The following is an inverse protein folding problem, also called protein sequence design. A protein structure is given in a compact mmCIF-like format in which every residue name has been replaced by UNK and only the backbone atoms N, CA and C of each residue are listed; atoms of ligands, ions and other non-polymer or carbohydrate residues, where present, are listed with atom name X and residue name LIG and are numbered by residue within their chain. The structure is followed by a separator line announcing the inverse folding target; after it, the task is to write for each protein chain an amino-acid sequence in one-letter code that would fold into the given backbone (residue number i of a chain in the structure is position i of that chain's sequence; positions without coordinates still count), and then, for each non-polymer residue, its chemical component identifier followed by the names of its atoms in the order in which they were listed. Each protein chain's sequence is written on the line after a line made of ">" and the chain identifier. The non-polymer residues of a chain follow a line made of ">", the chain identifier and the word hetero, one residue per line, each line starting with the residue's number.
data_IF_540857667641
#
_entry.id   IF_540857667641
#
_cell.length_a   1.000
_cell.length_b   1.000
_cell.length_c   1.000
_cell.angle_alpha   90.00
_cell.angle_beta   90.00
_cell.angle_gamma   90.00
#
_symmetry.space_group_name_H-M   'P 1'
#
loop_
_entity.id
_entity.type
_entity.pdbx_description
1 polymer ?
#
# COMPACT_ATOMS: atom_id res chain seq x y z
N UNK A 1 -44.12 -32.94 -42.55
CA UNK A 1 -42.88 -32.06 -41.78
C UNK A 1 -42.42 -33.03 -40.57
N UNK A 2 -41.88 -34.05 -40.73
CA UNK A 2 -42.04 -35.18 -39.61
C UNK A 2 -41.49 -34.15 -38.40
N UNK A 3 -42.10 -34.72 -37.27
CA UNK A 3 -41.91 -33.77 -35.78
C UNK A 3 -40.85 -33.85 -35.49
N UNK A 4 -39.87 -35.30 -35.22
CA UNK A 4 -38.72 -35.63 -35.68
C UNK A 4 -37.41 -34.41 -36.08
N UNK A 5 -37.51 -33.66 -37.23
CA UNK A 5 -37.25 -33.13 -38.09
C UNK A 5 -36.64 -31.92 -37.38
N UNK A 6 -38.16 -31.08 -36.75
CA UNK A 6 -37.73 -30.21 -35.66
C UNK A 6 -37.30 -30.41 -34.50
N UNK A 7 -37.40 -31.47 -34.09
CA UNK A 7 -36.99 -31.73 -32.64
C UNK A 7 -35.21 -31.63 -32.77
N UNK A 8 -35.00 -32.40 -33.99
CA UNK A 8 -33.35 -32.52 -34.29
C UNK A 8 -32.96 -31.29 -34.87
N UNK A 9 -33.59 -30.02 -35.21
CA UNK A 9 -32.81 -28.90 -35.75
C UNK A 9 -32.60 -28.11 -34.53
N UNK A 10 -33.81 -27.62 -33.67
CA UNK A 10 -34.03 -27.46 -32.55
C UNK A 10 -32.61 -27.83 -31.59
N UNK A 11 -32.23 -29.12 -31.29
CA UNK A 11 -31.39 -29.45 -30.83
C UNK A 11 -29.93 -28.92 -31.32
N UNK A 12 -29.51 -29.11 -32.33
CA UNK A 12 -28.52 -28.55 -33.44
C UNK A 12 -28.59 -26.98 -32.72
N UNK A 13 -29.47 -26.09 -33.35
CA UNK A 13 -29.79 -24.82 -33.20
C UNK A 13 -29.16 -24.56 -30.98
N UNK A 14 -29.45 -25.23 -30.23
CA UNK A 14 -29.33 -24.93 -28.65
C UNK A 14 -27.50 -25.35 -28.79
N UNK A 15 -27.26 -26.46 -29.56
CA UNK A 15 -25.51 -26.96 -29.69
C UNK A 15 -24.53 -26.06 -29.98
N UNK A 16 -25.00 -25.16 -31.48
CA UNK A 16 -24.41 -24.29 -31.94
C UNK A 16 -24.44 -23.51 -30.95
N UNK A 17 -25.43 -22.75 -29.77
CA UNK A 17 -25.37 -21.38 -29.27
C UNK A 17 -24.49 -21.65 -27.80
N UNK A 18 -24.76 -23.08 -27.48
CA UNK A 18 -23.71 -23.51 -26.44
C UNK A 18 -22.20 -23.07 -26.62
N UNK A 19 -22.04 -23.88 -27.81
CA UNK A 19 -20.51 -23.93 -28.24
C UNK A 19 -19.69 -22.51 -28.63
N UNK A 20 -20.70 -21.36 -29.39
CA UNK A 20 -20.62 -20.07 -29.51
C UNK A 20 -20.33 -19.69 -27.88
N UNK A 21 -21.19 -19.07 -27.25
CA UNK A 21 -20.87 -18.79 -26.04
C UNK A 21 -19.90 -19.42 -24.85
N UNK A 22 -19.13 -20.75 -24.99
CA UNK A 22 -18.17 -20.90 -24.07
C UNK A 22 -17.05 -20.53 -24.90
N UNK A 23 -17.24 -20.49 -26.33
CA UNK A 23 -15.75 -19.72 -27.10
C UNK A 23 -16.09 -18.45 -27.03
N UNK A 24 -17.25 -17.15 -26.47
CA UNK A 24 -17.04 -16.07 -26.40
C UNK A 24 -16.67 -15.82 -24.96
N UNK A 25 -17.08 -16.71 -24.03
CA UNK A 25 -16.80 -17.16 -22.76
C UNK A 25 -14.73 -16.73 -22.55
N UNK A 26 -14.43 -17.74 -22.99
CA UNK A 26 -13.28 -18.13 -22.94
C UNK A 26 -12.51 -17.00 -23.68
N UNK A 27 -12.93 -16.34 -24.56
CA UNK A 27 -12.45 -15.19 -25.35
C UNK A 27 -12.28 -14.11 -24.70
N UNK A 28 -12.98 -14.07 -23.84
CA UNK A 28 -13.21 -12.47 -22.77
C UNK A 28 -12.42 -13.31 -21.81
N UNK A 29 -12.33 -14.05 -21.37
CA UNK A 29 -11.33 -14.42 -20.08
C UNK A 29 -9.69 -14.20 -20.56
N UNK A 30 -9.70 -14.81 -22.16
CA UNK A 30 -7.85 -14.51 -22.62
C UNK A 30 -7.85 -13.26 -22.71
N UNK A 31 -9.03 -12.33 -23.75
CA UNK A 31 -8.24 -10.53 -22.74
C UNK A 31 -8.62 -9.83 -21.45
N UNK A 32 -9.26 -10.99 -20.54
CA UNK A 32 -9.18 -10.35 -19.36
C UNK A 32 -7.63 -10.50 -18.52
N UNK A 33 -7.21 -11.75 -19.04
CA UNK A 33 -5.69 -11.86 -18.45
C UNK A 33 -4.60 -10.78 -19.39
N UNK A 34 -4.96 -11.01 -20.73
CA UNK A 34 -3.69 -10.29 -21.86
C UNK A 34 -4.06 -8.60 -20.98
N UNK A 35 -4.80 -7.88 -20.69
CA UNK A 35 -5.18 -6.83 -19.94
C UNK A 35 -4.62 -6.85 -18.69
N UNK A 36 -4.56 -8.19 -18.09
CA UNK A 36 -4.34 -8.06 -16.49
C UNK A 36 -2.44 -7.75 -16.38
N UNK A 37 -2.02 -8.79 -17.79
CA UNK A 37 -0.80 -9.20 -17.47
C UNK A 37 -0.23 -7.60 -18.47
N UNK A 38 -0.50 -6.80 -19.27
CA UNK A 38 -0.09 -5.53 -20.07
C UNK A 38 -0.49 -4.66 -18.58
N UNK A 39 -1.56 -4.54 -17.70
CA UNK A 39 -1.03 -3.58 -16.39
C UNK A 39 -0.12 -3.95 -16.05
N UNK A 40 0.10 -5.18 -15.49
CA UNK A 40 1.21 -5.67 -14.33
C UNK A 40 2.50 -5.60 -15.20
N UNK A 41 2.72 -5.24 -16.38
CA UNK A 41 4.25 -5.04 -16.82
C UNK A 41 4.49 -3.51 -16.95
N UNK A 42 3.21 -2.87 -17.12
CA UNK A 42 2.92 -1.42 -16.55
C UNK A 42 3.54 -1.08 -15.31
N UNK A 43 2.87 -1.49 -14.19
CA UNK A 43 3.05 -1.59 -13.12
C UNK A 43 4.98 -1.85 -12.91
N UNK A 44 4.94 -2.93 -13.32
CA UNK A 44 6.41 -3.33 -12.67
C UNK A 44 7.56 -2.18 -13.65
N UNK A 45 7.38 -1.76 -15.01
CA UNK A 45 8.34 -0.56 -15.63
C UNK A 45 8.37 0.49 -14.48
N UNK A 46 6.80 1.06 -14.35
CA UNK A 46 6.98 2.22 -12.89
C UNK A 46 7.38 2.05 -11.73
N UNK A 47 6.92 1.20 -11.30
CA UNK A 47 7.52 0.81 -9.71
C UNK A 47 8.02 -0.61 -9.91
N UNK A 48 9.41 -0.73 -10.33
CA UNK A 48 10.03 -1.96 -10.20
C UNK A 48 10.60 -3.08 -8.75
N UNK A 49 10.81 -1.61 -8.14
CA UNK A 49 10.83 -2.44 -6.58
C UNK A 49 9.92 -2.81 -5.51
N UNK A 50 8.76 -2.23 -6.52
CA UNK A 50 7.17 -2.46 -5.22
C UNK A 50 6.31 -3.77 -5.54
N UNK A 51 6.70 -4.14 -7.15
CA UNK A 51 5.78 -5.21 -8.13
C UNK A 51 6.04 -6.60 -7.30
N UNK A 52 5.49 -7.42 -6.45
CA UNK A 52 5.59 -8.53 -5.55
C UNK A 52 5.80 -8.22 -4.16
N UNK A 53 6.16 -7.04 -4.04
CA UNK A 53 6.41 -6.66 -2.25
C UNK A 53 5.47 -6.20 -1.81
N UNK A 54 4.60 -5.52 -2.78
CA UNK A 54 3.12 -5.39 -2.64
C UNK A 54 1.69 -5.53 -3.37
N UNK A 55 0.99 -6.27 -2.63
CA UNK A 55 -0.43 -6.24 -3.16
C UNK A 55 -1.02 -5.29 -4.30
N UNK A 56 -1.55 -5.75 -5.72
CA UNK A 56 -1.76 -5.57 -6.31
C UNK A 56 -2.76 -4.41 -6.52
N UNK A 57 -3.73 -4.84 -6.06
CA UNK A 57 -4.91 -3.84 -5.63
C UNK A 57 -4.65 -2.46 -5.22
N UNK A 58 -3.64 -2.46 -4.10
CA UNK A 58 -3.12 -1.31 -3.09
C UNK A 58 -2.22 -0.62 -3.90
N UNK A 59 -1.39 -1.09 -5.21
CA UNK A 59 -0.52 -0.58 -5.92
C UNK A 59 -0.99 -0.02 -7.05
N UNK A 60 -2.37 -0.93 -7.39
CA UNK A 60 -3.06 0.46 -8.46
C UNK A 60 -4.08 0.97 -7.97
N UNK A 61 -4.04 1.45 -6.41
CA UNK A 61 -5.04 2.38 -6.06
C UNK A 61 -4.18 3.50 -5.95
N UNK A 62 -2.56 3.31 -5.50
CA UNK A 62 -1.44 4.53 -5.22
C UNK A 62 -1.24 4.77 -6.66
N UNK A 63 -1.44 4.02 -7.33
CA UNK A 63 -0.70 4.67 -8.78
C UNK A 63 -1.94 5.09 -9.14
N UNK A 64 -3.46 5.09 -9.40
CA UNK A 64 -4.30 6.21 -9.76
C UNK A 64 -4.00 7.33 -9.01
N UNK A 65 -4.22 7.26 -7.43
CA UNK A 65 -4.03 8.68 -7.17
C UNK A 65 -3.05 9.26 -7.49
N UNK A 66 -1.31 8.51 -8.07
CA UNK A 66 -0.16 9.52 -8.71
C UNK A 66 -0.23 10.08 -9.65
N UNK A 67 -1.35 8.80 -10.51
CA UNK A 67 -1.49 10.10 -11.97
C UNK A 67 -3.02 10.96 -12.36
N UNK A 68 -3.74 11.15 -10.92
CA UNK A 68 -4.24 12.31 -10.86
C UNK A 68 -3.71 13.30 -10.14
N UNK A 69 -2.29 13.33 -10.10
CA UNK A 69 -1.90 14.40 -9.05
C UNK A 69 -1.96 14.33 -7.60
N UNK A 70 -2.71 13.59 -7.19
CA UNK A 70 -2.66 13.64 -5.79
C UNK A 70 -1.28 13.05 -4.91
N UNK A 71 -0.57 13.52 -4.00
CA UNK A 71 0.99 13.16 -3.10
C UNK A 71 0.56 12.21 -2.32
N UNK A 72 0.99 11.15 -2.84
CA UNK A 72 0.83 9.94 -1.74
C UNK A 72 1.76 10.44 -0.03
N UNK A 73 2.32 11.30 -0.41
CA UNK A 73 2.98 11.92 1.33
C UNK A 73 1.30 12.86 2.10
N UNK A 74 0.92 13.29 0.94
CA UNK A 74 -0.83 13.76 1.41
C UNK A 74 -1.12 13.06 1.94
N UNK A 75 -1.53 11.78 1.36
CA UNK A 75 -2.69 10.85 1.95
C UNK A 75 -2.07 10.04 3.23
N UNK A 76 -0.52 9.45 2.84
CA UNK A 76 -0.18 9.25 3.61
C UNK A 76 -0.79 9.88 5.69
N UNK A 77 -0.06 11.09 4.90
CA UNK A 77 -0.69 12.46 6.32
C UNK A 77 -1.82 12.13 6.83
N UNK A 78 -3.00 12.34 5.69
CA UNK A 78 -4.08 12.54 5.93
C UNK A 78 -4.74 11.19 6.95
N UNK A 79 -4.27 9.61 6.52
CA UNK A 79 -4.53 8.50 7.25
C UNK A 79 -4.05 8.99 8.83
N UNK A 80 -2.92 9.54 8.67
CA UNK A 80 -1.90 9.39 10.24
C UNK A 80 -2.99 10.00 10.82
N UNK A 81 -3.36 11.52 10.72
CA UNK A 81 -4.02 11.77 11.01
C UNK A 81 -5.62 11.86 11.62
N UNK A 82 -6.25 11.56 10.57
CA UNK A 82 -7.63 10.81 10.90
C UNK A 82 -7.36 9.77 11.87
N UNK A 83 -6.81 8.80 12.05
CA UNK A 83 -6.04 8.00 12.90
C UNK A 83 -5.89 8.02 14.27
N UNK A 84 -5.15 8.83 14.59
CA UNK A 84 -4.50 9.46 15.55
C UNK A 84 -5.74 10.39 16.91
N UNK A 85 -6.74 10.50 15.70
CA UNK A 85 -7.68 11.21 16.46
C UNK A 85 -8.93 10.37 17.09
N UNK A 86 -8.49 9.13 17.19
CA UNK A 86 -9.51 7.75 17.76
C UNK A 86 -8.55 7.26 18.76
N UNK A 87 -7.30 7.34 19.02
CA UNK A 87 -6.01 6.66 19.91
C UNK A 87 -6.60 8.00 21.06
N UNK A 88 -6.33 7.31 22.28
CA UNK A 88 -6.33 8.12 23.41
C UNK A 88 -4.85 8.29 24.27
N UNK A 89 -4.91 9.34 23.63
CA UNK A 89 -3.20 10.13 23.86
C UNK A 89 -3.30 10.45 25.06
N UNK A 90 -4.26 10.51 26.27
CA UNK A 90 -4.19 10.88 27.97
C UNK A 90 -3.07 10.24 28.54
N UNK A 91 -2.71 8.83 28.34
CA UNK A 91 -2.06 7.77 28.95
C UNK A 91 -0.59 7.56 28.59
N UNK A 92 -0.28 8.82 27.74
CA UNK A 92 1.00 9.39 27.68
C UNK A 92 1.71 8.52 26.25
N UNK A 93 1.00 8.41 25.08
CA UNK A 93 1.23 7.59 24.19
C UNK A 93 1.79 8.02 22.92
N UNK A 94 2.68 9.41 23.26
CA UNK A 94 3.29 10.15 22.37
C UNK A 94 4.11 9.04 21.14
N UNK A 95 4.25 7.96 21.28
CA UNK A 95 4.37 6.93 20.41
C UNK A 95 3.96 7.04 19.21
N UNK A 96 2.33 7.00 19.00
CA UNK A 96 2.10 7.28 17.74
C UNK A 96 2.38 8.70 16.96
N UNK A 97 2.35 10.30 17.34
CA UNK A 97 3.02 10.94 16.81
C UNK A 97 4.45 10.66 16.60
N UNK A 98 5.65 10.11 17.51
CA UNK A 98 6.48 9.82 17.32
C UNK A 98 6.97 8.83 15.98
N UNK A 99 5.79 7.90 15.67
CA UNK A 99 5.61 7.14 13.97
C UNK A 99 5.74 8.00 12.68
N UNK A 100 5.12 9.49 13.19
CA UNK A 100 5.11 10.64 11.79
C UNK A 100 6.27 10.59 11.78
N UNK A 101 7.32 11.54 12.81
CA UNK A 101 8.26 11.67 12.73
C UNK A 101 9.20 10.99 12.31
N UNK A 102 9.42 9.34 12.97
CA UNK A 102 10.03 8.49 12.26
C UNK A 102 9.91 7.79 10.79
N UNK A 103 8.49 8.05 10.26
CA UNK A 103 7.95 8.31 9.07
C UNK A 103 8.47 8.83 8.11
N UNK A 104 9.03 10.28 8.61
CA UNK A 104 9.66 11.40 7.81
C UNK A 104 11.25 11.30 7.57
N UNK A 105 11.99 10.40 8.63
CA UNK A 105 13.38 10.13 8.79
C UNK A 105 13.36 8.79 7.76
N UNK A 106 12.41 7.94 8.01
CA UNK A 106 12.47 7.03 7.20
C UNK A 106 12.55 7.29 5.44
N UNK A 107 11.51 8.31 5.08
CA UNK A 107 11.53 8.70 3.89
C UNK A 107 12.63 9.43 3.22
N UNK A 108 13.03 10.18 3.91
CA UNK A 108 14.47 11.10 3.98
C UNK A 108 15.47 9.70 3.65
N UNK A 109 15.56 8.83 4.26
CA UNK A 109 16.26 7.98 4.22
C UNK A 109 16.71 6.96 3.12
N UNK A 110 15.26 6.58 2.73
CA UNK A 110 14.81 6.13 1.57
C UNK A 110 15.79 6.44 0.19
N UNK A 111 14.99 8.19 0.17
CA UNK A 111 15.56 8.29 -0.90
C UNK A 111 16.85 8.75 -1.05
N UNK A 112 17.79 8.71 0.11
CA UNK A 112 19.44 9.35 0.01
C UNK A 112 20.17 8.18 -0.37
N UNK A 113 19.45 6.53 -0.06
CA UNK A 113 20.55 5.40 0.42
C UNK A 113 19.71 4.40 -0.24
N UNK A 114 18.43 4.62 -0.48
CA UNK A 114 18.12 3.46 -1.13
C UNK A 114 17.63 3.53 -3.01
N UNK A 115 17.59 2.81 -3.83
CA UNK A 115 16.78 2.84 -5.11
C UNK A 115 15.70 2.76 -5.33
N UNK A 116 15.22 3.11 -6.43
CA UNK A 116 13.61 3.79 -6.46
C UNK A 116 13.96 4.85 -6.67
N UNK A 117 12.47 5.32 -7.21
CA UNK A 117 12.07 6.88 -7.36
C UNK A 117 11.24 7.12 -6.23
N UNK A 118 11.01 8.59 -6.29
CA UNK A 118 10.28 9.33 -5.07
C UNK A 118 9.01 8.57 -4.86
N UNK A 119 8.93 8.37 -6.16
CA UNK A 119 6.96 7.85 -5.82
C UNK A 119 7.11 6.79 -5.23
N UNK A 120 7.49 5.96 -5.94
CA UNK A 120 8.18 4.52 -5.35
C UNK A 120 8.30 4.33 -3.79
N UNK A 121 9.00 5.11 -3.12
CA UNK A 121 9.07 6.05 -1.93
C UNK A 121 7.94 6.01 -1.03
N UNK A 122 7.39 7.02 -1.60
CA UNK A 122 6.36 7.53 -1.15
C UNK A 122 4.96 6.31 -0.78
N UNK A 123 5.19 6.02 -1.98
CA UNK A 123 3.83 4.40 -2.67
C UNK A 123 4.09 3.63 -0.83
N UNK A 124 5.39 3.10 -0.54
CA UNK A 124 5.61 2.51 0.47
C UNK A 124 5.20 2.85 1.73
N UNK A 125 5.79 4.32 1.72
CA UNK A 125 5.31 4.71 3.09
C UNK A 125 3.44 4.80 3.16
N UNK A 126 2.91 5.12 2.30
CA UNK A 126 1.59 5.16 2.22
C UNK A 126 0.85 3.87 2.43
N UNK A 127 1.54 2.56 2.24
CA UNK A 127 0.95 1.59 2.15
C UNK A 127 1.31 1.22 3.45
N UNK A 128 2.65 0.90 4.00
CA UNK A 128 2.51 1.54 5.68
C UNK A 128 1.22 1.86 6.61
N UNK A 129 0.96 3.71 6.38
CA UNK A 129 -0.15 4.07 6.78
C UNK A 129 -1.33 3.13 6.54
N UNK A 130 -1.58 2.95 5.74
CA UNK A 130 -2.83 2.07 4.91
C UNK A 130 -3.14 0.65 6.16
N UNK A 131 -2.33 -0.53 6.01
CA UNK A 131 -1.96 -1.20 6.91
C UNK A 131 -1.77 -0.60 8.55
N UNK A 132 -1.75 0.27 8.80
CA UNK A 132 -1.97 1.18 10.07
C UNK A 132 -3.19 1.61 10.65
N UNK A 133 -4.02 2.16 9.28
CA UNK A 133 -5.24 2.54 9.65
C UNK A 133 -6.06 1.33 9.93
N UNK A 134 -5.73 0.04 8.38
CA UNK A 134 -6.67 -1.04 8.87
C UNK A 134 -6.63 -1.40 10.48
N UNK A 135 -5.39 -1.62 10.83
CA UNK A 135 -4.89 -2.59 12.26
C UNK A 135 -6.09 -1.52 13.32
N UNK A 136 -5.65 -0.04 13.02
CA UNK A 136 -6.36 0.85 14.36
C UNK A 136 -8.05 0.78 13.99
N UNK A 137 -8.57 0.67 12.92
CA UNK A 137 -9.93 0.73 12.79
C UNK A 137 -10.21 -0.79 13.05
N UNK A 138 -9.94 -2.15 13.50
CA UNK A 138 -10.45 -3.58 13.94
C UNK A 138 -9.72 -3.17 15.39
N UNK A 139 -8.81 -2.58 16.14
CA UNK A 139 -8.67 -2.53 17.11
C UNK A 139 -10.24 -1.70 17.82
N UNK A 140 -10.69 -0.24 16.94
CA UNK A 140 -11.90 0.63 17.64
C UNK A 140 -12.94 -0.50 17.64
N UNK A 141 -12.77 -1.30 16.37
CA UNK A 141 -14.22 -2.54 16.88
C UNK A 141 -14.39 -3.63 18.20
N UNK A 142 -12.76 -4.00 18.52
CA UNK A 142 -12.90 -4.29 19.79
C UNK A 142 -12.86 -3.93 21.42
N UNK A 143 -12.24 -2.44 20.65
CA UNK A 143 -12.12 -1.31 21.99
C UNK A 143 -12.23 -0.17 21.70
N UNK A 144 -12.91 0.74 21.91
CA UNK A 144 -12.99 2.63 21.61
C UNK A 144 -12.20 3.13 21.96
N UNK A 145 -11.61 2.82 23.28
CA UNK A 145 -10.29 3.35 23.72
C UNK A 145 -9.08 3.08 23.32
N UNK A 146 -7.96 2.90 22.72
CA UNK A 146 -6.87 2.13 22.13
C UNK A 146 -5.68 2.90 22.95
N UNK A 147 -4.93 2.14 24.15
CA UNK A 147 -3.85 1.99 24.65
C UNK A 147 -2.96 2.07 23.86
N UNK A 148 -1.99 3.00 24.28
CA UNK A 148 -0.89 3.15 23.02
C UNK A 148 -0.10 1.68 23.05
N UNK A 149 -0.14 1.36 24.32
CA UNK A 149 0.65 -0.35 24.60
C UNK A 149 0.51 -1.20 23.35
N UNK A 150 -0.93 -1.11 22.62
CA UNK A 150 -1.59 -2.16 21.64
C UNK A 150 -0.97 -1.67 20.37
N UNK A 151 -0.05 -0.36 20.17
CA UNK A 151 0.44 -0.18 18.65
C UNK A 151 2.18 -0.17 18.96
N UNK A 152 2.63 -1.19 19.90
CA UNK A 152 3.94 -1.46 19.85
C UNK A 152 3.81 -3.35 19.28
N UNK A 153 3.63 -3.11 18.98
CA UNK A 153 3.03 -4.46 17.83
C UNK A 153 3.33 -4.50 16.85
N UNK A 154 2.89 -5.57 15.49
CA UNK A 154 2.60 -5.40 14.23
C UNK A 154 1.20 -5.33 14.04
N UNK A 155 0.89 -4.24 13.16
CA UNK A 155 1.73 -3.93 12.01
C UNK A 155 2.23 -2.74 12.02
N UNK A 156 2.17 -1.70 12.95
CA UNK A 156 2.96 -0.58 13.75
C UNK A 156 4.40 -0.28 13.85
N UNK A 157 5.02 -1.54 13.96
CA UNK A 157 6.33 -1.75 14.65
C UNK A 157 7.18 -2.27 12.68
N UNK A 158 5.98 -2.62 11.62
CA UNK A 158 6.43 -3.23 11.07
C UNK A 158 7.28 -2.21 9.60
N UNK A 159 7.39 -0.58 9.68
CA UNK A 159 7.59 0.53 9.11
C UNK A 159 9.50 0.01 8.86
N UNK A 160 10.41 -0.62 10.02
CA UNK A 160 11.62 -0.73 8.67
C UNK A 160 11.62 -1.75 7.99
N UNK A 161 10.12 -2.56 7.55
CA UNK A 161 10.12 -3.38 6.53
C UNK A 161 9.89 -2.89 5.34
N UNK A 162 9.66 -1.90 5.71
CA UNK A 162 9.67 -0.89 4.22
C UNK A 162 10.87 -0.58 3.29
N UNK A 163 12.03 -0.24 4.41
CA UNK A 163 13.25 -0.68 3.68
C UNK A 163 13.48 -1.53 2.80
N UNK A 164 13.39 -3.15 3.25
CA UNK A 164 13.37 -4.22 2.55
C UNK A 164 12.89 -4.41 1.12
N UNK A 165 12.03 -3.31 0.64
CA UNK A 165 11.59 -3.03 -0.41
C UNK A 165 12.34 -2.95 -1.27
N UNK A 166 13.66 -1.64 -1.28
CA UNK A 166 14.21 -1.58 -2.12
C UNK A 166 15.85 -1.63 -1.60
N UNK A 167 16.46 -2.02 -2.93
CA UNK A 167 17.78 -2.35 -3.07
C UNK A 167 18.47 -1.34 -3.15
N UNK A 168 19.63 -1.26 -1.54
CA UNK A 168 20.73 -0.64 -1.06
C UNK A 168 21.63 0.60 -2.21
N UNK A 169 21.93 1.68 -2.10
CA UNK A 169 22.88 2.51 -2.86
C UNK A 169 24.25 2.17 -2.30
N UNK A 170 25.14 2.85 -3.41
CA UNK A 170 26.54 2.23 -2.80
C UNK A 170 26.31 2.70 -1.66
N UNK A 171 26.27 4.76 -1.61
CA UNK A 171 26.37 5.32 -0.29
C UNK A 171 25.56 5.26 0.60
N UNK A 172 25.10 4.12 0.73
CA UNK A 172 24.18 3.68 2.41
C UNK A 172 25.11 3.01 3.40
N UNK A 173 24.60 3.96 4.65
CA UNK A 173 25.52 4.00 5.75
C UNK A 173 25.37 2.13 6.15
N UNK A 174 26.60 1.95 6.71
CA UNK A 174 26.69 0.36 7.49
C UNK A 174 25.70 0.33 8.41
N UNK A 175 25.51 1.15 9.00
CA UNK A 175 24.07 0.73 10.17
C UNK A 175 22.88 2.01 9.15
N UNK A 176 21.60 0.79 9.20
CA UNK A 176 20.37 1.22 9.15
C UNK A 176 19.67 1.93 10.05
N UNK A 177 18.47 3.08 9.82
CA UNK A 177 17.70 3.32 10.39
C UNK A 177 17.04 2.74 12.01
N UNK A 178 17.62 3.05 13.07
CA UNK A 178 16.78 2.07 13.98
C UNK A 178 15.38 2.87 14.54
N UNK A 179 14.28 2.21 14.71
CA UNK A 179 13.14 2.57 15.24
C UNK A 179 12.52 2.42 16.98
N UNK A 180 13.90 1.58 17.25
CA UNK A 180 13.40 1.24 18.75
C UNK A 180 14.86 2.10 19.10
N UNK A 181 14.41 2.13 20.67
CA UNK A 181 15.17 2.84 21.27
C UNK A 181 16.39 2.13 22.18
N UNK A 182 17.06 2.62 22.96
CA UNK A 182 18.71 1.93 23.67
C UNK A 182 18.31 1.20 24.36
N UNK A 183 16.75 0.80 24.86
CA UNK A 183 15.92 0.12 25.65
C UNK A 183 15.70 -1.24 24.70
N UNK A 184 15.60 -1.27 23.36
CA UNK A 184 14.78 -1.91 22.32
C UNK A 184 12.86 -1.87 22.36
N UNK A 185 12.75 -0.36 23.15
CA UNK A 185 11.51 -0.16 22.86
C UNK A 185 10.92 0.57 21.97
N UNK A 186 9.85 0.54 21.37
CA UNK A 186 9.02 0.62 19.74
C UNK A 186 8.77 1.97 20.42
N UNK A 187 8.25 3.17 19.73
CA UNK A 187 9.24 3.54 18.47
C UNK A 187 9.79 4.69 19.84
N UNK A 188 11.16 4.97 19.18
CA UNK A 188 11.99 5.53 20.09
C UNK A 188 11.75 7.17 19.67
N UNK A 189 11.58 8.13 20.36
CA UNK A 189 11.47 9.38 19.94
C UNK A 189 12.13 10.10 18.64
N UNK A 190 11.65 10.94 17.85
CA UNK A 190 11.65 11.07 16.69
C UNK A 190 11.66 13.01 16.13
N UNK A 191 12.48 13.80 16.35
CA UNK A 191 11.98 15.05 15.64
C UNK A 191 11.36 15.20 14.46
N UNK A 192 11.71 14.30 13.64
CA UNK A 192 11.62 13.93 12.33
C UNK A 192 12.58 15.08 11.05
N UNK A 193 12.38 14.84 10.03
CA UNK A 193 12.85 14.87 9.03
C UNK A 193 12.64 16.40 8.27
N UNK A 194 13.09 17.43 8.70
CA UNK A 194 13.65 18.63 8.15
C UNK A 194 12.94 18.77 6.67
N UNK A 195 13.83 18.35 6.16
CA UNK A 195 13.94 18.37 4.48
C UNK A 195 11.97 17.64 3.96
N UNK A 196 11.63 16.35 4.98
CA UNK A 196 10.37 16.00 4.56
C UNK A 196 9.55 17.30 4.87
N UNK A 197 9.65 17.73 6.20
CA UNK A 197 8.67 18.68 6.88
C UNK A 197 8.30 20.14 5.88
N UNK A 198 9.41 20.35 5.08
CA UNK A 198 9.69 21.54 4.16
C UNK A 198 8.14 20.83 3.01
N UNK A 199 9.16 19.89 2.63
CA UNK A 199 7.52 19.38 1.86
C UNK A 199 6.71 19.49 2.05
N UNK A 200 5.71 19.18 3.04
CA UNK A 200 4.58 18.53 4.14
C UNK A 200 3.94 19.74 3.89
N UNK A 201 4.99 21.01 4.54
CA UNK A 201 4.25 22.32 3.88
C UNK A 201 4.26 23.19 3.00
N UNK A 202 5.15 22.45 1.86
CA UNK A 202 4.70 23.15 0.40
C UNK A 202 3.85 22.24 -0.16
N UNK A 203 2.95 21.23 0.33
CA UNK A 203 1.79 20.65 -0.28
C UNK A 203 0.53 20.86 0.52
N UNK A 204 0.77 22.31 1.74
CA UNK A 204 -0.33 23.10 2.80
C UNK A 204 -0.52 22.20 3.86
N UNK A 205 0.27 21.40 4.02
CA UNK A 205 0.10 20.40 5.64
C UNK A 205 0.79 21.03 6.62
#
# INVERSE_FOLDING_TARGET
>A
MDAIVVVLLVLIIYFLWKIYNQREEEKNELKAIEYQNQKEAELRDKYPHLVGKLEKSWLDVFDRNAERGVSLLQVSFMLFLQESTKIDLSDGSLKWDNLWGLTEELLEHLEKFHKGSTIEHEIAVAHYWQKAAEAVGSLIEENPEIEGAKLEVEPFTNICDIVSFFPKKDNHPDRELSFFDEKGSFPRESEGSAYIKERLKNLGL
#
